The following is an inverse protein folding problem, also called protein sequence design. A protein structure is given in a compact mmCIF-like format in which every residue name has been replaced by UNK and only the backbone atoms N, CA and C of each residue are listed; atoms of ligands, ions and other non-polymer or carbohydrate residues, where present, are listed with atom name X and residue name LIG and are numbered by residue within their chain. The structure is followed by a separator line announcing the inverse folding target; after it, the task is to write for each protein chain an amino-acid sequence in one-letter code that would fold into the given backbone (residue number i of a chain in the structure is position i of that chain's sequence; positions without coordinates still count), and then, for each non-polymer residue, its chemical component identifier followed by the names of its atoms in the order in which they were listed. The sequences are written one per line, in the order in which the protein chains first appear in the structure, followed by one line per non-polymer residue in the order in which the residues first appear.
data_IF_765171535440
#
_entry.id   IF_765171535440
#
_cell.length_a   1.000
_cell.length_b   1.000
_cell.length_c   1.000
_cell.angle_alpha   90.00
_cell.angle_beta   90.00
_cell.angle_gamma   90.00
#
_symmetry.space_group_name_H-M   'P 1'
#
loop_
_entity.id
_entity.type
_entity.pdbx_description
1 polymer ?
#
# COMPACT_ATOMS: atom_id res chain seq x y z
N UNK A 1 12.73 22.71 50.94
CA UNK A 1 14.00 22.40 49.86
C UNK A 1 12.76 20.75 49.48
N UNK A 2 11.71 20.87 48.87
CA UNK A 2 10.84 19.67 48.68
C UNK A 2 10.48 20.20 46.87
N UNK A 3 10.68 21.27 46.32
CA UNK A 3 10.93 21.56 44.47
C UNK A 3 11.54 20.67 44.18
N UNK A 4 12.71 20.36 44.41
CA UNK A 4 13.54 19.28 43.43
C UNK A 4 12.82 18.39 43.42
N UNK A 5 12.39 17.60 44.16
CA UNK A 5 12.26 16.06 43.99
C UNK A 5 10.96 15.98 43.15
N UNK A 6 10.03 16.97 43.39
CA UNK A 6 8.71 17.06 42.04
C UNK A 6 9.23 17.44 40.63
N UNK A 7 10.25 18.33 40.50
CA UNK A 7 10.78 18.39 39.34
C UNK A 7 11.97 17.44 38.87
N UNK A 8 12.39 16.96 39.62
CA UNK A 8 13.14 15.55 39.45
C UNK A 8 12.49 14.23 38.86
N UNK A 9 11.45 13.88 39.56
CA UNK A 9 10.53 12.89 39.22
C UNK A 9 9.78 13.18 37.97
N UNK A 10 9.71 14.57 37.33
CA UNK A 10 8.80 14.77 36.20
C UNK A 10 10.01 14.81 35.13
N UNK A 11 11.17 15.20 35.41
CA UNK A 11 12.23 14.67 34.25
C UNK A 11 12.01 13.31 34.17
N UNK A 12 11.97 12.47 35.24
CA UNK A 12 11.95 11.14 34.81
C UNK A 12 10.89 10.55 34.40
N UNK A 13 9.87 11.13 34.60
CA UNK A 13 8.78 10.71 33.52
C UNK A 13 8.71 11.19 32.26
N UNK A 14 9.13 12.31 32.09
CA UNK A 14 9.07 12.57 30.79
C UNK A 14 10.14 11.82 29.67
N UNK A 15 11.09 11.47 30.86
CA UNK A 15 12.45 10.72 30.17
C UNK A 15 12.14 9.41 29.60
N UNK A 16 11.07 8.52 30.53
CA UNK A 16 10.86 7.65 30.70
C UNK A 16 9.69 7.42 29.68
N UNK A 17 8.80 7.85 29.61
CA UNK A 17 7.83 8.17 28.36
C UNK A 17 8.55 8.47 27.28
N UNK A 18 9.28 9.31 26.94
CA UNK A 18 9.83 9.55 26.01
C UNK A 18 10.57 8.55 25.10
N UNK A 19 11.35 7.84 26.49
CA UNK A 19 12.26 6.59 25.25
C UNK A 19 11.14 5.59 25.06
N UNK A 20 10.47 5.11 25.57
CA UNK A 20 9.72 4.33 25.29
C UNK A 20 9.01 4.60 24.21
N UNK A 21 8.52 5.63 23.66
CA UNK A 21 7.33 6.51 22.56
C UNK A 21 8.70 6.32 21.49
N UNK A 22 10.11 6.59 21.90
CA UNK A 22 10.96 6.99 20.48
C UNK A 22 11.28 5.60 19.86
N UNK A 23 11.51 4.89 21.15
CA UNK A 23 11.26 3.01 20.66
C UNK A 23 9.72 2.37 19.51
N UNK A 24 8.81 2.98 20.47
CA UNK A 24 7.68 2.53 19.25
C UNK A 24 7.68 2.89 17.99
N UNK A 25 7.96 4.67 17.86
CA UNK A 25 8.10 5.05 17.00
C UNK A 25 9.38 4.09 16.44
N UNK A 26 10.39 4.24 16.37
CA UNK A 26 11.78 3.05 15.42
C UNK A 26 10.74 1.76 14.98
N UNK A 27 10.16 0.71 15.96
CA UNK A 27 9.63 -0.30 15.42
C UNK A 27 8.69 0.08 14.41
N UNK A 28 7.78 0.94 14.87
CA UNK A 28 6.74 1.35 13.48
C UNK A 28 7.16 1.70 12.11
N UNK A 29 8.50 2.40 12.44
CA UNK A 29 9.11 2.83 10.94
C UNK A 29 10.05 1.72 10.62
N UNK A 30 10.47 0.66 11.29
CA UNK A 30 10.93 -0.64 10.57
C UNK A 30 10.16 -1.60 10.13
N UNK A 31 8.63 -1.12 10.63
CA UNK A 31 7.32 -2.15 9.91
C UNK A 31 6.94 -1.63 8.63
N UNK A 32 7.46 -0.20 8.67
CA UNK A 32 6.98 0.41 7.52
C UNK A 32 8.28 0.45 6.14
N UNK A 33 9.31 -0.10 6.72
CA UNK A 33 10.17 -0.23 5.62
C UNK A 33 9.77 -1.85 5.35
N UNK A 34 9.44 -2.64 6.16
CA UNK A 34 9.34 -3.89 5.92
C UNK A 34 7.85 -3.70 5.18
N UNK A 35 7.11 -3.27 4.71
CA UNK A 35 6.06 -2.96 4.45
C UNK A 35 6.35 -2.34 2.95
N UNK A 36 7.18 -1.64 2.56
CA UNK A 36 7.48 -1.01 1.53
C UNK A 36 8.77 -2.11 0.48
N UNK A 37 9.30 -2.69 1.02
CA UNK A 37 10.14 -4.02 0.76
C UNK A 37 9.03 -4.75 0.27
N UNK A 38 8.31 -5.36 0.71
CA UNK A 38 7.21 -6.62 0.47
C UNK A 38 6.27 -5.94 -0.41
N UNK A 39 6.26 -4.77 -0.46
CA UNK A 39 5.06 -4.21 -1.64
C UNK A 39 6.32 -4.03 -2.91
N UNK A 40 7.45 -3.76 -3.09
CA UNK A 40 8.50 -3.90 -4.37
C UNK A 40 8.92 -5.11 -4.23
N UNK A 41 9.42 -5.92 -3.60
CA UNK A 41 9.79 -7.57 -3.79
C UNK A 41 9.13 -8.29 -3.96
N UNK A 42 7.66 -8.14 -3.82
CA UNK A 42 6.42 -8.79 -4.26
C UNK A 42 5.22 -8.06 -4.57
N UNK A 43 5.18 -7.73 -5.31
CA UNK A 43 4.23 -6.75 -5.89
C UNK A 43 2.84 -7.94 -5.94
N UNK A 44 2.50 -7.73 -4.66
CA UNK A 44 1.08 -8.73 -5.06
C UNK A 44 -0.14 -8.08 -6.28
N UNK A 45 -0.35 -9.36 -7.23
CA UNK A 45 -1.27 -8.63 -8.47
C UNK A 45 -2.41 -8.06 -7.66
N UNK A 46 -2.50 -7.13 -6.81
CA UNK A 46 -3.71 -6.94 -6.97
C UNK A 46 -4.03 -6.74 -8.01
N UNK A 47 -5.91 -7.46 -7.95
CA UNK A 47 -6.06 -7.14 -9.11
C UNK A 47 -6.51 -5.94 -8.65
N UNK A 48 -6.32 -5.15 -10.33
CA UNK A 48 -6.65 -3.59 -9.67
C UNK A 48 -7.36 -2.96 -9.38
N UNK A 49 -7.98 -3.02 -8.28
CA UNK A 49 -8.60 -2.03 -7.64
C UNK A 49 -9.22 -0.66 -8.94
N UNK A 50 -10.17 -0.99 -9.41
CA UNK A 50 -10.41 -0.01 -10.71
C UNK A 50 -10.31 1.65 -10.12
N UNK A 51 -9.41 1.95 -9.70
CA UNK A 51 -9.40 3.75 -9.42
C UNK A 51 -10.22 4.25 -10.73
N UNK A 52 -11.43 4.46 -10.62
CA UNK A 52 -12.14 5.26 -11.19
C UNK A 52 -12.03 5.75 -12.16
N UNK A 53 -10.39 6.41 -12.73
CA UNK A 53 -10.45 7.63 -13.33
C UNK A 53 -9.48 7.29 -14.49
N UNK A 54 -8.86 6.33 -14.23
CA UNK A 54 -7.88 5.51 -15.79
C UNK A 54 -8.53 4.96 -16.79
N UNK A 55 -9.53 4.36 -16.35
CA UNK A 55 -9.94 3.34 -17.05
C UNK A 55 -10.82 3.45 -18.61
N UNK A 56 -10.76 4.71 -19.11
CA UNK A 56 -12.08 4.52 -20.20
C UNK A 56 -11.20 4.39 -21.76
N UNK A 57 -10.11 4.38 -21.44
CA UNK A 57 -8.51 4.15 -23.23
C UNK A 57 -9.15 3.01 -22.91
N UNK A 58 -8.26 1.90 -21.61
CA UNK A 58 -8.09 0.89 -21.29
C UNK A 58 -9.66 -0.32 -21.76
N UNK A 59 -10.60 0.71 -21.24
CA UNK A 59 -12.02 -0.17 -21.50
C UNK A 59 -12.50 -0.53 -22.92
N UNK A 60 -12.35 0.39 -23.63
CA UNK A 60 -12.46 0.71 -25.24
C UNK A 60 -11.43 -0.60 -26.03
N UNK A 61 -10.23 -0.23 -25.35
CA UNK A 61 -9.14 -1.31 -26.18
C UNK A 61 -9.96 -2.78 -25.80
N UNK A 62 -10.02 -2.86 -24.67
CA UNK A 62 -10.34 -4.34 -23.99
C UNK A 62 -11.85 -4.59 -24.89
N UNK A 63 -12.82 -3.66 -25.16
CA UNK A 63 -13.62 -3.87 -25.86
C UNK A 63 -13.47 -4.37 -27.63
N UNK A 64 -12.97 -3.54 -28.24
CA UNK A 64 -12.29 -3.42 -29.31
C UNK A 64 -11.66 -5.08 -29.72
N UNK A 65 -10.43 -5.15 -28.72
CA UNK A 65 -10.17 -6.65 -28.56
C UNK A 65 -11.29 -7.91 -28.09
N UNK A 66 -11.97 -7.79 -27.57
CA UNK A 66 -12.87 -8.95 -27.80
C UNK A 66 -13.64 -8.95 -29.01
N UNK A 67 -14.43 -7.72 -29.57
CA UNK A 67 -15.17 -8.03 -30.51
C UNK A 67 -14.30 -8.68 -31.76
N UNK A 68 -13.09 -8.08 -31.96
CA UNK A 68 -11.89 -8.41 -32.89
C UNK A 68 -11.74 -9.91 -32.72
N UNK A 69 -11.82 -10.61 -31.59
CA UNK A 69 -11.53 -11.98 -30.79
C UNK A 69 -12.71 -12.51 -31.79
N UNK A 70 -14.41 -12.42 -31.28
CA UNK A 70 -15.00 -12.66 -32.05
C UNK A 70 -15.48 -12.65 -33.37
N UNK A 71 -14.74 -12.11 -34.00
CA UNK A 71 -14.89 -11.89 -35.46
C UNK A 71 -14.47 -12.45 -35.98
N UNK A 72 -12.73 -12.84 -35.68
CA UNK A 72 -11.90 -13.94 -36.12
C UNK A 72 -12.75 -15.47 -35.68
N UNK A 73 -13.18 -15.52 -34.66
CA UNK A 73 -13.58 -17.01 -34.58
C UNK A 73 -15.18 -17.22 -35.31
N UNK A 74 -15.86 -16.18 -35.31
CA UNK A 74 -17.07 -16.37 -36.46
C UNK A 74 -16.36 -16.86 -37.99
N UNK A 75 -15.18 -15.44 -38.33
CA UNK A 75 -14.65 -16.01 -40.06
C UNK A 75 -14.11 -17.52 -39.84
N UNK A 76 -13.65 -17.80 -38.51
CA UNK A 76 -13.13 -18.97 -38.75
C UNK A 76 -13.65 -20.34 -38.84
N UNK A 77 -15.05 -20.09 -37.99
CA UNK A 77 -15.74 -21.09 -38.21
C UNK A 77 -16.71 -20.87 -39.62
N UNK A 78 -16.92 -20.12 -40.40
CA UNK A 78 -17.59 -19.64 -41.58
C UNK A 78 -16.84 -20.36 -42.61
N UNK A 79 -15.11 -20.42 -42.50
CA UNK A 79 -14.38 -20.82 -43.74
C UNK A 79 -13.92 -21.89 -43.04
N UNK A 80 -13.99 -23.05 -41.85
CA UNK A 80 -14.35 -24.41 -41.88
C UNK A 80 -15.17 -25.02 -42.31
#
# INVERSE_FOLDING_TARGET
METNLVVEGFKFLVIGMGTVFLFLAFMIFMMGIMSNIVHKFFPEVQPKSVSSAQNTQDAQNNQKKIVAAITAAIKHHRES
#
